data_IF_305086724077
#
_entry.id   IF_305086724077
#
_cell.length_a   1.000
_cell.length_b   1.000
_cell.length_c   1.000
_cell.angle_alpha   90.00
_cell.angle_beta   90.00
_cell.angle_gamma   90.00
#
_symmetry.space_group_name_H-M   'P 1'
#
loop_
_entity.id
_entity.type
_entity.pdbx_description
1 polymer ?
#
# COMPACT_ATOMS: atom_id res chain seq x y z
N UNK A 1 -43.74 18.75 11.13
CA UNK A 1 -42.53 18.28 10.93
C UNK A 1 -41.66 18.83 10.06
N UNK A 2 -40.43 19.90 10.25
CA UNK A 2 -40.02 20.00 8.95
C UNK A 2 -38.74 19.32 8.88
N UNK A 3 -38.50 18.58 7.14
CA UNK A 3 -37.47 17.90 6.88
C UNK A 3 -35.86 19.03 6.81
N UNK A 4 -34.86 18.66 7.76
CA UNK A 4 -33.79 19.32 7.32
C UNK A 4 -33.05 18.75 6.04
N UNK A 5 -32.54 20.05 5.32
CA UNK A 5 -32.18 19.62 4.03
C UNK A 5 -30.51 19.43 4.27
N UNK A 6 -29.47 18.65 4.40
CA UNK A 6 -28.21 18.51 4.22
C UNK A 6 -27.85 19.12 2.82
N UNK A 7 -27.10 19.91 3.09
CA UNK A 7 -26.17 20.63 2.15
C UNK A 7 -24.75 20.01 2.14
N UNK A 8 -24.06 19.50 0.91
CA UNK A 8 -22.87 19.09 0.40
C UNK A 8 -22.00 19.65 0.85
N UNK A 9 -20.61 19.50 1.62
CA UNK A 9 -19.61 20.40 1.88
C UNK A 9 -18.67 19.50 1.00
N UNK A 10 -18.29 19.96 -0.24
CA UNK A 10 -17.18 19.01 -1.49
C UNK A 10 -16.50 20.83 -1.75
N UNK A 11 -15.85 21.35 -1.05
CA UNK A 11 -15.01 22.50 -1.72
C UNK A 11 -14.42 22.84 -0.88
N UNK A 12 -13.16 22.45 -0.52
CA UNK A 12 -11.68 23.04 0.29
C UNK A 12 -10.29 22.88 0.42
N UNK A 13 -10.04 22.12 -1.16
CA UNK A 13 -8.41 21.54 -1.63
C UNK A 13 -8.38 22.24 -2.58
N UNK A 14 -8.63 23.30 -2.78
CA UNK A 14 -8.75 24.36 -4.70
C UNK A 14 -8.49 25.55 -4.27
N UNK A 15 -7.54 25.93 -3.34
CA UNK A 15 -7.27 27.40 -3.13
C UNK A 15 -6.04 27.89 -2.53
N UNK A 16 -4.90 27.05 -2.67
CA UNK A 16 -3.80 27.51 -1.97
C UNK A 16 -2.50 27.67 -2.90
N UNK A 17 -3.22 27.37 -4.09
CA UNK A 17 -1.84 27.54 -5.11
C UNK A 17 -1.64 28.93 -5.89
N UNK A 18 -2.69 30.19 -5.69
CA UNK A 18 -2.39 31.65 -6.34
C UNK A 18 -1.94 32.60 -5.67
N UNK A 19 -1.00 32.09 -4.45
CA UNK A 19 -0.41 33.66 -3.54
C UNK A 19 1.13 33.35 -3.32
N UNK A 20 1.91 32.87 -4.70
CA UNK A 20 3.35 32.87 -4.61
C UNK A 20 3.78 34.27 -5.86
N UNK A 21 4.21 35.53 -4.87
CA UNK A 21 4.29 36.63 -5.61
C UNK A 21 5.76 36.08 -6.55
N UNK A 22 5.78 36.38 -7.40
CA UNK A 22 7.07 36.78 -8.29
C UNK A 22 8.38 37.38 -7.30
N UNK A 23 9.07 36.84 -7.63
CA UNK A 23 10.11 37.32 -6.97
C UNK A 23 11.53 37.75 -8.34
N UNK A 24 11.87 39.29 -8.12
CA UNK A 24 12.87 39.19 -9.36
C UNK A 24 14.18 39.74 -9.02
N UNK A 25 15.06 38.77 -9.79
CA UNK A 25 16.34 39.23 -10.37
C UNK A 25 17.75 38.33 -8.78
N UNK A 26 18.04 37.17 -9.30
CA UNK A 26 19.19 36.47 -8.64
C UNK A 26 20.81 36.99 -9.41
N UNK A 27 21.32 37.58 -8.52
CA UNK A 27 22.22 38.02 -9.02
C UNK A 27 23.38 36.78 -8.90
N UNK A 28 24.56 36.56 -9.60
CA UNK A 28 24.96 35.35 -9.52
C UNK A 28 26.70 35.60 -8.88
N UNK A 29 26.18 35.19 -7.30
CA UNK A 29 26.90 35.25 -6.68
C UNK A 29 27.38 33.10 -6.11
N UNK A 30 28.18 32.51 -6.47
CA UNK A 30 28.07 31.25 -6.20
C UNK A 30 28.21 30.86 -4.20
N UNK A 31 27.07 31.09 -3.72
CA UNK A 31 26.73 30.68 -2.63
C UNK A 31 26.83 29.14 -2.22
N UNK A 32 28.28 28.37 -1.72
CA UNK A 32 27.69 27.36 -1.27
C UNK A 32 26.58 26.52 -0.87
N UNK A 33 25.73 25.90 -1.73
CA UNK A 33 24.01 24.69 -1.19
C UNK A 33 25.22 24.42 -0.01
N UNK A 34 25.14 24.53 0.90
CA UNK A 34 24.81 24.08 2.25
C UNK A 34 23.51 22.68 2.22
N UNK A 35 24.09 21.58 2.09
CA UNK A 35 22.70 20.39 1.75
C UNK A 35 21.64 20.89 3.03
N UNK A 36 20.71 21.12 2.28
CA UNK A 36 19.39 21.25 3.08
C UNK A 36 19.21 20.10 3.93
N UNK A 37 19.65 20.54 5.32
CA UNK A 37 19.87 19.68 6.72
C UNK A 37 18.64 18.71 7.05
N UNK A 38 17.60 18.90 6.16
CA UNK A 38 15.84 18.55 6.67
C UNK A 38 15.63 17.43 5.67
N UNK A 39 16.74 16.72 4.90
CA UNK A 39 16.12 15.88 4.06
C UNK A 39 16.61 14.50 4.63
N UNK A 40 14.94 13.85 4.90
CA UNK A 40 14.97 12.60 5.71
C UNK A 40 14.96 11.27 4.77
N UNK A 41 16.19 10.40 5.21
CA UNK A 41 16.43 9.27 3.82
C UNK A 41 15.95 7.94 5.06
N UNK A 42 15.81 6.95 4.12
CA UNK A 42 15.92 6.18 4.79
C UNK A 42 17.29 5.34 5.25
N UNK A 43 17.53 4.74 6.18
CA UNK A 43 18.35 4.23 6.52
C UNK A 43 18.62 2.58 6.30
N UNK A 44 19.50 2.66 5.18
CA UNK A 44 19.65 0.96 4.96
C UNK A 44 20.17 0.51 6.18
N UNK A 45 19.20 -0.95 5.83
CA UNK A 45 19.56 -2.30 6.61
C UNK A 45 19.07 -1.62 8.44
N UNK A 46 18.75 -1.10 8.48
CA UNK A 46 17.73 -1.09 9.95
C UNK A 46 17.56 -2.07 10.65
N UNK A 47 17.49 -2.72 11.75
CA UNK A 47 16.99 -3.59 12.58
C UNK A 47 16.44 -2.70 13.76
N UNK A 48 14.93 -3.51 13.76
CA UNK A 48 14.23 -3.08 15.17
C UNK A 48 13.95 -3.87 16.23
N UNK A 49 14.16 -3.82 17.48
CA UNK A 49 13.77 -4.34 18.22
C UNK A 49 12.20 -4.20 19.00
N UNK A 50 11.79 -4.61 19.06
CA UNK A 50 10.01 -4.13 19.38
C UNK A 50 9.66 -4.62 20.56
N UNK A 51 9.98 -3.78 21.69
CA UNK A 51 9.45 -4.48 23.15
C UNK A 51 7.92 -4.08 23.23
N UNK A 52 7.08 -4.82 24.72
CA UNK A 52 6.24 -4.58 24.96
C UNK A 52 5.28 -4.48 24.14
N UNK A 53 4.21 -3.75 24.46
CA UNK A 53 2.77 -4.26 23.21
C UNK A 53 3.00 -4.19 21.98
N UNK A 54 3.24 -3.26 21.81
CA UNK A 54 4.21 -2.79 20.37
C UNK A 54 4.83 -3.99 19.28
N UNK A 55 5.50 -4.48 20.47
CA UNK A 55 6.17 -5.88 19.86
C UNK A 55 5.31 -7.22 19.84
N UNK A 56 4.42 -7.01 20.76
CA UNK A 56 3.34 -8.11 20.66
C UNK A 56 2.46 -7.96 19.77
N UNK A 57 2.14 -6.87 19.60
CA UNK A 57 0.60 -6.60 18.52
C UNK A 57 1.80 -6.85 17.42
N UNK A 58 2.61 -6.71 16.90
CA UNK A 58 3.24 -6.69 15.74
C UNK A 58 3.64 -8.02 14.80
N UNK A 59 3.71 -9.15 16.52
CA UNK A 59 4.68 -10.66 16.65
C UNK A 59 2.96 -11.33 15.83
N UNK A 60 1.90 -10.82 16.50
CA UNK A 60 0.90 -11.64 16.74
C UNK A 60 -0.08 -11.08 15.25
N UNK A 61 0.04 -9.78 14.44
CA UNK A 61 -0.51 -9.78 13.51
C UNK A 61 -0.03 -10.24 12.14
N UNK A 62 1.64 -10.59 12.21
CA UNK A 62 2.73 -11.33 11.22
C UNK A 62 2.50 -12.97 11.21
N UNK A 63 1.61 -13.56 12.73
CA UNK A 63 1.80 -14.70 12.57
C UNK A 63 0.26 -15.02 12.59
N UNK A 64 -0.63 -14.04 12.97
CA UNK A 64 -1.67 -14.68 13.11
C UNK A 64 -2.75 -14.64 12.34
N UNK A 65 -2.23 -13.08 11.57
CA UNK A 65 -3.21 -12.46 10.23
C UNK A 65 -2.39 -12.99 8.57
N UNK A 66 -1.15 -12.12 9.00
CA UNK A 66 -0.95 -11.70 7.45
C UNK A 66 0.22 -13.32 6.90
N UNK A 67 0.25 -14.22 7.71
CA UNK A 67 1.27 -15.40 7.36
C UNK A 67 0.25 -16.38 6.99
N UNK A 68 -1.42 -16.15 7.82
CA UNK A 68 -2.05 -17.36 7.41
C UNK A 68 -3.16 -16.89 6.75
N UNK A 69 -3.83 -15.49 6.16
CA UNK A 69 -4.54 -14.84 4.99
C UNK A 69 -4.67 -15.78 3.74
N UNK A 70 -3.64 -15.84 3.54
CA UNK A 70 -3.56 -16.55 1.90
C UNK A 70 -4.67 -18.20 2.00
N UNK A 71 -4.17 -18.69 2.77
CA UNK A 71 -4.43 -20.37 3.18
C UNK A 71 -5.93 -19.57 3.57
N UNK A 72 -6.21 -19.32 4.57
CA UNK A 72 -7.57 -18.87 5.49
C UNK A 72 -8.66 -18.35 4.21
N UNK A 73 -8.24 -17.50 3.62
CA UNK A 73 -9.42 -17.11 2.49
C UNK A 73 -8.48 -16.75 1.30
N UNK A 74 -9.01 -17.64 -0.07
CA UNK A 74 -8.16 -18.32 -0.93
C UNK A 74 -9.35 -16.94 -1.46
N UNK A 75 -9.96 -16.68 -1.53
CA UNK A 75 -10.83 -15.74 -2.40
C UNK A 75 -9.86 -14.70 -2.96
N UNK A 76 -8.62 -14.14 -1.76
CA UNK A 76 -7.74 -12.95 -2.26
C UNK A 76 -7.49 -12.92 -3.56
N UNK A 77 -7.31 -14.75 -4.12
CA UNK A 77 -7.03 -14.47 -5.53
C UNK A 77 -7.75 -15.06 -6.57
N UNK A 78 -9.06 -15.42 -6.13
CA UNK A 78 -9.57 -16.74 -6.98
C UNK A 78 -10.42 -15.60 -7.67
N UNK A 79 -10.27 -14.30 -8.24
CA UNK A 79 -11.33 -13.56 -8.68
C UNK A 79 -10.28 -13.24 -10.23
N UNK A 80 -8.80 -13.05 -9.74
CA UNK A 80 -8.06 -13.43 -10.71
C UNK A 80 -7.80 -14.06 -11.65
N UNK A 81 -7.96 -15.78 -10.85
CA UNK A 81 -7.72 -17.17 -11.41
C UNK A 81 -9.40 -17.35 -12.27
N UNK A 82 -10.17 -16.79 -11.90
CA UNK A 82 -11.34 -16.80 -12.42
C UNK A 82 -11.93 -16.08 -14.32
N UNK A 83 -10.53 -15.07 -14.19
CA UNK A 83 -11.32 -14.26 -15.13
C UNK A 83 -12.15 -14.58 -16.38
N UNK A 84 -11.30 -15.72 -16.72
CA UNK A 84 -11.79 -15.86 -18.60
C UNK A 84 -13.20 -17.21 -18.03
N UNK A 85 -13.05 -17.35 -16.60
CA UNK A 85 -14.38 -18.71 -16.42
C UNK A 85 -15.18 -17.87 -16.80
N UNK A 86 -16.57 -19.09 -17.89
CA UNK A 86 -17.78 -18.86 -17.89
C UNK A 86 -18.30 -20.14 -17.26
N UNK A 87 -19.94 -19.80 -16.73
CA UNK A 87 -20.19 -18.02 -16.67
C UNK A 87 -19.28 -17.23 -15.93
N UNK A 88 -19.72 -16.26 -16.20
CA UNK A 88 -18.77 -15.33 -14.75
C UNK A 88 -19.12 -15.14 -13.39
N UNK A 89 -18.44 -15.23 -12.71
CA UNK A 89 -18.75 -15.28 -11.09
C UNK A 89 -19.26 -14.03 -11.11
N UNK A 90 -20.10 -13.81 -10.12
CA UNK A 90 -20.76 -12.36 -9.92
C UNK A 90 -19.39 -11.38 -8.67
N UNK A 91 -18.58 -11.32 -8.70
CA UNK A 91 -17.64 -10.51 -8.42
C UNK A 91 -17.61 -9.42 -8.36
N UNK A 92 -17.46 -8.32 -7.15
CA UNK A 92 -17.76 -7.15 -7.23
C UNK A 92 -16.20 -6.44 -7.56
N UNK A 93 -16.80 -5.54 -8.89
CA UNK A 93 -15.23 -4.87 -9.32
C UNK A 93 -14.21 -4.22 -8.81
N UNK A 94 -14.39 -3.99 -7.22
CA UNK A 94 -13.42 -4.07 -6.55
C UNK A 94 -12.18 -4.70 -5.50
N UNK A 95 -13.36 -6.31 -5.86
CA UNK A 95 -12.54 -7.02 -5.28
C UNK A 95 -11.14 -7.60 -5.84
N UNK A 96 -10.83 -7.13 -6.98
CA UNK A 96 -9.30 -6.59 -7.93
C UNK A 96 -8.55 -5.78 -6.90
N UNK A 97 -8.64 -5.28 -5.98
CA UNK A 97 -7.67 -4.61 -5.44
C UNK A 97 -7.22 -5.27 -3.64
N UNK A 98 -8.39 -6.47 -3.58
CA UNK A 98 -7.72 -6.92 -2.22
C UNK A 98 -5.95 -8.01 -2.39
N UNK A 99 -5.68 -8.57 -3.13
CA UNK A 99 -4.11 -8.88 -3.14
C UNK A 99 -3.64 -7.97 -3.16
N UNK A 100 -3.51 -6.73 -3.83
CA UNK A 100 -2.86 -5.66 -3.57
C UNK A 100 -2.96 -5.16 -2.20
N UNK A 101 -3.72 -4.91 -1.21
CA UNK A 101 -4.07 -4.16 -0.27
C UNK A 101 -3.22 -5.38 0.67
N UNK A 102 -3.53 -6.76 0.74
CA UNK A 102 -2.77 -7.80 1.59
C UNK A 102 -1.25 -7.73 1.33
N UNK A 103 -0.54 -7.78 0.10
CA UNK A 103 0.55 -7.53 -0.41
C UNK A 103 1.21 -6.14 -0.02
N UNK A 104 0.73 -4.73 -0.03
CA UNK A 104 1.49 -4.47 0.90
C UNK A 104 1.60 -4.00 2.55
N UNK A 105 0.52 -4.32 2.81
CA UNK A 105 0.38 -4.07 4.42
C UNK A 105 0.99 -5.48 4.78
N UNK A 106 1.64 -6.59 4.11
CA UNK A 106 2.64 -7.75 4.06
C UNK A 106 4.06 -7.64 4.20
N UNK A 107 4.66 -7.13 3.24
CA UNK A 107 5.51 -6.09 2.64
C UNK A 107 6.46 -5.28 3.60
N UNK A 108 5.26 -4.38 4.18
CA UNK A 108 5.78 -3.30 5.43
C UNK A 108 5.90 -4.07 6.97
N UNK A 109 5.18 -5.00 7.42
CA UNK A 109 5.68 -6.29 8.62
C UNK A 109 7.23 -6.65 7.53
N UNK A 110 7.22 -7.19 6.68
CA UNK A 110 8.59 -8.22 6.37
C UNK A 110 9.63 -7.54 6.39
N UNK A 111 9.41 -6.36 5.87
CA UNK A 111 10.94 -5.34 6.03
C UNK A 111 11.02 -4.90 7.55
N UNK A 112 10.38 -4.63 8.65
CA UNK A 112 10.06 -4.03 10.04
C UNK A 112 10.79 -5.21 10.50
N UNK A 113 10.01 -6.92 10.17
CA UNK A 113 10.35 -7.85 11.16
C UNK A 113 11.17 -8.60 10.54
N UNK A 114 11.83 -8.39 9.09
CA UNK A 114 12.20 -9.60 8.57
C UNK A 114 11.84 -11.59 8.99
N UNK A 115 10.75 -11.51 8.81
CA UNK A 115 10.15 -12.72 9.33
C UNK A 115 10.40 -13.51 7.84
N UNK A 116 10.78 -14.69 8.51
CA UNK A 116 11.41 -15.85 7.54
C UNK A 116 10.18 -16.65 6.89
N UNK A 117 9.52 -16.92 7.68
CA UNK A 117 7.72 -17.82 6.98
C UNK A 117 6.58 -16.59 6.43
N UNK A 118 6.85 -15.48 6.95
CA UNK A 118 5.97 -14.56 6.56
C UNK A 118 6.92 -14.35 4.84
N UNK A 119 8.08 -14.12 4.97
CA UNK A 119 8.87 -14.24 3.41
C UNK A 119 8.31 -15.24 2.75
N UNK A 120 8.45 -16.65 3.43
CA UNK A 120 8.20 -17.79 2.84
C UNK A 120 6.55 -17.72 1.70
N UNK A 121 5.88 -17.52 2.52
CA UNK A 121 4.33 -16.68 2.14
C UNK A 121 3.83 -15.79 1.22
N UNK A 122 5.08 -14.79 1.40
CA UNK A 122 4.97 -13.75 0.26
C UNK A 122 5.17 -14.80 -1.09
N UNK A 123 6.49 -14.79 -1.20
CA UNK A 123 7.17 -15.51 -2.27
C UNK A 123 5.93 -16.46 -3.02
N UNK A 124 5.36 -17.61 -2.26
CA UNK A 124 4.14 -18.42 -3.11
C UNK A 124 3.06 -17.86 -3.69
N UNK A 125 2.60 -15.95 -2.91
CA UNK A 125 1.64 -15.80 -2.94
C UNK A 125 1.82 -14.69 -4.25
N UNK A 126 3.41 -13.75 -4.35
CA UNK A 126 3.47 -12.99 -5.44
C UNK A 126 3.46 -14.39 -6.72
N UNK A 127 4.25 -15.74 -6.91
CA UNK A 127 4.18 -16.49 -7.79
C UNK A 127 2.77 -16.54 -8.37
N UNK A 128 2.05 -16.98 -7.45
CA UNK A 128 0.71 -17.51 -7.98
C UNK A 128 -0.40 -16.32 -8.16
N UNK A 129 -0.28 -15.28 -7.79
CA UNK A 129 -0.72 -13.72 -8.65
C UNK A 129 -0.22 -13.55 -9.58
N UNK A 130 1.29 -13.67 -10.01
CA UNK A 130 1.67 -13.30 -11.25
C UNK A 130 1.12 -14.33 -12.04
N UNK A 131 1.17 -15.86 -11.72
CA UNK A 131 0.85 -16.76 -12.65
C UNK A 131 -0.69 -15.93 -13.60
N UNK A 132 -1.40 -15.61 -13.17
CA UNK A 132 -2.71 -15.01 -13.29
C UNK A 132 -2.85 -13.62 -14.11
N UNK A 133 -1.33 -13.58 -14.13
CA UNK A 133 -1.43 -12.27 -15.52
C UNK A 133 -1.53 -12.80 -16.69
N UNK A 134 -2.20 -12.33 -17.59
CA UNK A 134 -2.13 -11.92 -18.64
C UNK A 134 -0.61 -11.64 -19.88
N UNK A 135 -0.90 -12.58 -20.81
CA UNK A 135 0.08 -12.51 -21.81
C UNK A 135 0.47 -10.51 -22.43
N UNK A 136 -0.41 -9.83 -22.34
CA UNK A 136 -0.03 -8.53 -22.36
C UNK A 136 -0.06 -8.06 -20.86
N UNK A 137 0.18 -8.33 -20.12
CA UNK A 137 0.25 -7.59 -18.43
C UNK A 137 -0.78 -7.50 -17.99
N UNK A 138 -1.97 -7.55 -18.33
CA UNK A 138 -3.38 -7.78 -17.53
C UNK A 138 -3.51 -8.32 -16.35
N UNK A 139 -3.85 -7.83 -15.11
CA UNK A 139 -4.17 -8.66 -14.03
C UNK A 139 -5.71 -7.58 -13.25
N UNK A 140 -6.33 -8.49 -13.51
CA UNK A 140 -7.44 -8.22 -13.11
C UNK A 140 -8.75 -8.98 -13.20
N UNK A 141 -9.71 -8.92 -12.40
CA UNK A 141 -10.81 -10.06 -12.64
C UNK A 141 -11.68 -9.24 -14.05
#
# INVERSE_FOLDING_TARGET
MPRKRVTTVFALITLVSYLVPAYPGRAQGKVPVVADHNELAEIPGCEYELRGWIGSYVRNITQHWLTVAPQSNPGLLEMLRNRDRKPLRGFWGHEGEYPGKYLTGAVEMLRLTRDEELRRVLDEFVRTLISYQASDGYLGP
#
